data_IF_393496518092
#
_entry.id   IF_393496518092
#
_cell.length_a   1.000
_cell.length_b   1.000
_cell.length_c   1.000
_cell.angle_alpha   90.00
_cell.angle_beta   90.00
_cell.angle_gamma   90.00
#
_symmetry.space_group_name_H-M   'P 1'
#
loop_
_entity.id
_entity.type
_entity.pdbx_description
1 polymer ?
#
# COMPACT_ATOMS: atom_id res chain seq x y z
N UNK A 1 -16.78 21.79 -8.92
CA UNK A 1 -15.78 21.77 -8.44
C UNK A 1 -14.32 20.92 -8.99
N UNK A 2 -13.23 21.86 -8.56
CA UNK A 2 -11.89 21.09 -9.10
C UNK A 2 -11.20 20.39 -7.94
N UNK A 3 -10.03 19.83 -8.25
CA UNK A 3 -9.16 19.57 -7.20
C UNK A 3 -7.68 19.60 -7.77
N UNK A 4 -6.90 19.42 -6.62
CA UNK A 4 -5.54 19.57 -6.60
C UNK A 4 -5.07 18.28 -5.76
N UNK A 5 -4.12 17.82 -6.00
CA UNK A 5 -3.82 16.45 -5.58
C UNK A 5 -2.09 16.57 -5.33
N UNK A 6 -1.68 16.96 -3.80
CA UNK A 6 -0.45 17.50 -3.39
C UNK A 6 1.03 16.19 -3.70
N UNK A 7 1.97 16.39 -3.55
CA UNK A 7 2.78 15.51 -3.78
C UNK A 7 2.58 14.54 -2.84
N UNK A 8 2.16 14.94 -1.34
CA UNK A 8 1.83 13.74 -0.07
C UNK A 8 0.68 13.32 -0.03
N UNK A 9 -0.14 13.11 -1.39
CA UNK A 9 -1.64 11.95 -1.97
C UNK A 9 -2.64 12.85 -1.08
N UNK A 10 -2.58 14.25 -0.79
CA UNK A 10 -3.51 15.29 0.21
C UNK A 10 -4.26 15.79 -0.78
N UNK A 11 -5.90 15.72 -1.07
CA UNK A 11 -6.77 16.24 -1.93
C UNK A 11 -7.32 17.22 -1.64
N UNK A 12 -6.95 18.68 -2.35
CA UNK A 12 -7.43 19.84 -1.96
C UNK A 12 -8.85 19.80 -2.79
N UNK A 13 -10.08 20.64 -2.45
CA UNK A 13 -11.18 20.97 -3.22
C UNK A 13 -11.10 22.60 -3.38
N UNK A 14 -11.21 22.74 -4.68
CA UNK A 14 -11.70 23.85 -5.13
C UNK A 14 -13.26 24.41 -6.14
N UNK A 15 -13.45 25.71 -5.94
CA UNK A 15 -15.03 25.79 -6.37
C UNK A 15 -14.32 26.11 -8.17
N UNK A 16 -13.93 26.86 -8.01
CA UNK A 16 -13.65 27.38 -9.43
C UNK A 16 -12.20 27.32 -9.60
N UNK A 17 -11.86 26.54 -11.08
CA UNK A 17 -10.86 26.71 -11.80
C UNK A 17 -9.44 27.34 -11.31
N UNK A 18 -9.79 29.25 -10.92
CA UNK A 18 -8.76 29.87 -10.86
C UNK A 18 -7.86 29.97 -9.69
N UNK A 19 -8.74 29.20 -8.89
CA UNK A 19 -8.05 29.26 -7.28
C UNK A 19 -7.43 28.02 -7.39
N UNK A 20 -7.32 27.06 -8.39
CA UNK A 20 -6.49 25.62 -8.17
C UNK A 20 -4.95 26.59 -8.27
N UNK A 21 -3.99 25.98 -7.44
CA UNK A 21 -2.31 26.49 -7.55
C UNK A 21 -2.02 25.71 -8.98
N UNK A 22 -0.86 26.00 -9.21
CA UNK A 22 -0.15 25.31 -10.29
C UNK A 22 0.67 23.61 -10.09
N UNK A 23 0.83 23.42 -10.97
CA UNK A 23 1.32 21.82 -10.63
C UNK A 23 2.48 22.55 -10.25
N UNK A 24 3.62 21.83 -9.12
CA UNK A 24 4.48 22.55 -8.54
C UNK A 24 4.95 23.60 -7.93
N UNK A 25 3.59 24.44 -7.42
CA UNK A 25 3.34 25.38 -6.38
C UNK A 25 3.08 24.74 -5.36
N UNK A 26 3.39 25.37 -3.99
CA UNK A 26 3.64 25.38 -2.79
C UNK A 26 2.41 25.36 -1.91
N UNK A 27 1.34 24.84 -1.32
CA UNK A 27 0.07 24.79 -0.98
C UNK A 27 0.37 24.63 0.51
N UNK A 28 -0.38 25.14 1.52
CA UNK A 28 -0.65 25.03 3.03
C UNK A 28 -1.18 23.24 2.70
N UNK A 29 -0.35 22.46 3.34
CA UNK A 29 -0.74 21.06 3.94
C UNK A 29 -0.72 20.57 5.08
N UNK A 30 -1.93 20.44 5.92
CA UNK A 30 -1.63 19.81 7.19
C UNK A 30 -0.67 18.87 7.89
N UNK A 31 0.21 17.88 6.75
CA UNK A 31 1.00 16.95 7.50
C UNK A 31 2.65 17.23 6.53
N UNK A 32 2.63 18.63 6.48
CA UNK A 32 3.76 19.25 6.01
C UNK A 32 4.36 20.67 5.67
N UNK A 33 3.15 21.48 6.47
CA UNK A 33 3.19 22.36 6.58
C UNK A 33 2.88 23.35 5.05
N UNK A 34 3.73 23.28 3.99
CA UNK A 34 3.60 23.12 2.54
C UNK A 34 3.95 21.99 1.55
N UNK A 35 3.03 21.75 0.55
CA UNK A 35 3.34 20.80 -0.17
C UNK A 35 3.07 21.59 -1.51
N UNK A 36 3.95 20.72 -2.68
CA UNK A 36 3.42 21.15 -3.90
C UNK A 36 2.81 20.44 -4.57
N UNK A 37 1.80 21.23 -5.45
CA UNK A 37 0.85 20.26 -6.07
C UNK A 37 1.73 19.34 -7.46
N UNK A 38 1.39 18.18 -7.32
CA UNK A 38 1.52 17.17 -8.05
C UNK A 38 0.92 16.81 -8.92
N UNK A 39 -0.77 17.37 -8.97
CA UNK A 39 -1.37 17.01 -10.21
C UNK A 39 -2.81 17.77 -9.88
N UNK A 40 -3.31 18.86 -10.64
CA UNK A 40 -4.78 19.57 -11.12
C UNK A 40 -5.66 18.47 -12.09
N UNK A 41 -7.00 18.66 -11.39
CA UNK A 41 -8.20 17.79 -12.28
C UNK A 41 -9.61 18.40 -12.31
N UNK A 42 -10.67 18.86 -12.89
CA UNK A 42 -11.46 19.00 -12.91
C UNK A 42 -12.43 17.42 -12.36
N UNK A 43 -12.90 17.73 -10.88
CA UNK A 43 -13.63 16.66 -10.84
C UNK A 43 -14.83 15.90 -12.02
N UNK A 44 -15.00 15.01 -11.73
CA UNK A 44 -15.85 14.63 -13.12
C UNK A 44 -16.81 13.92 -12.06
N UNK A 45 -18.09 14.86 -12.24
CA UNK A 45 -19.13 14.74 -11.67
C UNK A 45 -20.20 13.45 -12.69
N UNK A 46 -19.85 12.15 -11.79
CA UNK A 46 -20.23 10.90 -12.54
C UNK A 46 -19.67 10.29 -13.60
N UNK A 47 -19.49 8.61 -13.19
CA UNK A 47 -18.87 7.50 -13.60
C UNK A 47 -17.77 7.40 -13.06
N UNK A 48 -18.29 5.86 -12.14
CA UNK A 48 -16.97 5.28 -12.29
C UNK A 48 -15.97 4.86 -13.35
N UNK A 49 -15.45 5.50 -13.26
CA UNK A 49 -14.56 5.03 -14.48
C UNK A 49 -13.44 4.06 -14.01
N UNK A 50 -13.84 2.37 -13.99
CA UNK A 50 -13.32 1.34 -13.57
C UNK A 50 -11.83 1.57 -14.91
N UNK A 51 -10.93 2.72 -14.33
CA UNK A 51 -9.30 2.41 -14.89
C UNK A 51 -9.05 0.69 -14.88
N UNK A 52 -8.18 0.79 -15.19
CA UNK A 52 -7.34 -0.86 -15.72
C UNK A 52 -7.23 -1.18 -14.35
N UNK A 53 -7.61 -2.53 -13.42
CA UNK A 53 -7.53 -2.96 -12.55
C UNK A 53 -6.59 -2.64 -11.76
N UNK A 54 -6.37 -1.75 -11.05
CA UNK A 54 -4.68 -1.75 -10.52
C UNK A 54 -4.49 -3.30 -9.93
N UNK A 55 -3.23 -3.76 -10.60
CA UNK A 55 -3.10 -5.28 -10.89
C UNK A 55 -3.48 -5.32 -8.51
N UNK A 56 -4.04 -6.15 -8.27
CA UNK A 56 -4.56 -6.43 -7.27
C UNK A 56 -3.03 -7.18 -6.40
N UNK A 57 -2.26 -6.10 -5.86
CA UNK A 57 -1.14 -6.44 -4.95
C UNK A 57 -1.82 -8.07 -4.36
N UNK A 58 -0.25 -8.84 -4.79
CA UNK A 58 -1.17 -10.41 -4.09
C UNK A 58 -0.65 -10.43 -2.55
N UNK A 59 -0.98 -11.70 -2.10
CA UNK A 59 -0.86 -11.67 -0.85
C UNK A 59 0.72 -12.09 -0.37
N UNK A 60 1.14 -12.53 -1.75
CA UNK A 60 2.82 -12.87 -1.54
C UNK A 60 3.76 -11.80 -1.85
N UNK A 61 3.53 -10.10 -2.56
CA UNK A 61 3.43 -9.00 -2.62
C UNK A 61 3.43 -8.55 -1.07
N UNK A 62 2.67 -8.67 -0.39
CA UNK A 62 2.94 -7.95 0.97
C UNK A 62 3.21 -8.96 1.96
N UNK A 63 3.71 -10.39 1.41
CA UNK A 63 4.96 -11.14 2.83
C UNK A 63 6.07 -10.40 2.12
N UNK A 64 6.81 -10.13 0.98
CA UNK A 64 7.90 -10.20 -0.23
C UNK A 64 8.18 -8.89 1.09
N UNK A 65 6.90 -7.40 1.01
CA UNK A 65 7.18 -6.04 1.27
C UNK A 65 7.24 -6.29 3.19
N UNK A 66 6.57 -7.63 3.86
CA UNK A 66 6.80 -7.25 5.17
C UNK A 66 8.50 -7.98 5.71
N UNK A 67 8.85 -9.05 4.75
CA UNK A 67 10.50 -9.37 4.65
C UNK A 67 11.22 -7.94 5.30
N UNK A 68 11.44 -6.94 4.10
CA UNK A 68 12.05 -6.05 4.39
C UNK A 68 11.71 -5.09 5.78
N UNK A 69 10.58 -5.19 5.96
CA UNK A 69 9.80 -4.26 7.01
C UNK A 69 8.93 -5.10 8.19
N UNK A 70 9.75 -6.07 8.97
CA UNK A 70 9.30 -6.67 10.19
C UNK A 70 8.14 -6.26 11.24
N UNK A 71 8.47 -5.27 11.19
CA UNK A 71 7.86 -4.07 12.44
C UNK A 71 7.16 -2.76 11.65
N UNK A 72 5.90 -2.40 11.20
CA UNK A 72 4.92 -1.83 10.50
C UNK A 72 3.58 -1.57 10.44
N UNK A 73 3.09 -0.27 10.24
CA UNK A 73 1.22 0.09 10.82
C UNK A 73 0.75 -0.48 9.73
N UNK A 74 -0.79 -0.51 10.04
CA UNK A 74 -1.98 -0.68 8.88
C UNK A 74 -1.79 0.23 7.99
N UNK A 75 -1.53 1.69 9.06
CA UNK A 75 -1.52 2.84 7.85
C UNK A 75 -0.36 2.77 6.74
N UNK A 76 0.58 2.35 7.35
CA UNK A 76 1.89 2.09 6.24
C UNK A 76 1.89 1.22 4.88
N UNK A 77 1.08 0.23 5.43
CA UNK A 77 0.65 -1.09 4.38
C UNK A 77 -0.91 -0.30 3.48
N UNK A 78 -1.60 0.41 4.24
CA UNK A 78 -2.74 0.83 3.70
C UNK A 78 -2.07 2.18 2.37
N UNK A 79 -1.24 2.46 2.47
CA UNK A 79 -0.43 3.80 1.55
C UNK A 79 0.50 2.92 0.86
N UNK A 80 0.82 1.82 0.97
CA UNK A 80 1.28 0.70 -0.07
C UNK A 80 0.27 -0.36 -0.96
N UNK A 81 -0.92 0.63 -0.53
CA UNK A 81 -2.08 0.32 -1.57
C UNK A 81 -2.75 -1.57 -0.84
N UNK A 82 -1.66 -2.09 0.31
CA UNK A 82 -2.36 -3.27 0.86
C UNK A 82 -4.01 -3.15 1.48
N UNK A 83 -4.65 -4.13 0.96
CA UNK A 83 -6.10 -3.50 1.69
C UNK A 83 -6.31 -4.25 3.14
N UNK A 84 -7.33 -4.16 3.97
CA UNK A 84 -7.27 -4.30 5.17
C UNK A 84 -7.43 -6.22 5.45
N UNK A 85 -8.34 -6.11 4.29
CA UNK A 85 -8.96 -7.69 4.14
C UNK A 85 -7.92 -8.42 4.10
N UNK A 86 -6.96 -8.02 3.16
CA UNK A 86 -5.94 -8.83 2.71
C UNK A 86 -5.20 -8.80 4.04
N UNK A 87 -4.44 -7.52 4.84
CA UNK A 87 -3.83 -7.81 6.28
C UNK A 87 -4.48 -8.84 7.07
N UNK A 88 -5.79 -8.85 7.14
CA UNK A 88 -6.94 -9.55 8.12
C UNK A 88 -6.43 -10.82 7.70
N UNK A 89 -6.57 -11.18 6.73
CA UNK A 89 -6.89 -12.98 5.71
C UNK A 89 -5.27 -13.66 6.26
N UNK A 90 -4.02 -12.94 6.06
CA UNK A 90 -2.53 -13.22 6.34
C UNK A 90 -2.50 -12.83 8.11
N UNK A 91 -3.20 -12.17 8.80
CA UNK A 91 -3.24 -12.30 10.20
C UNK A 91 -4.12 -13.89 10.75
N UNK A 92 -5.25 -14.10 10.07
CA UNK A 92 -5.87 -15.66 10.25
C UNK A 92 -4.78 -16.74 10.11
N UNK A 93 -4.32 -16.37 9.41
CA UNK A 93 -3.55 -17.69 8.81
C UNK A 93 -1.95 -17.59 9.34
N UNK A 94 -1.91 -17.07 11.20
CA UNK A 94 -0.81 -16.59 11.84
C UNK A 94 0.77 -16.56 11.64
N UNK A 95 0.55 -16.05 10.75
CA UNK A 95 1.80 -15.48 10.34
C UNK A 95 2.22 -13.86 10.37
N UNK A 96 1.54 -12.73 11.01
CA UNK A 96 1.28 -11.66 11.24
C UNK A 96 0.34 -11.78 12.95
N UNK A 97 1.60 -11.09 13.29
CA UNK A 97 0.96 -10.56 15.07
C UNK A 97 -0.01 -9.67 14.19
N UNK A 98 -1.37 -8.38 15.22
CA UNK A 98 -1.89 -7.88 14.38
C UNK A 98 -2.15 -7.17 15.94
N UNK A 99 -1.53 -6.06 15.93
CA UNK A 99 -2.49 -5.02 17.63
C UNK A 99 -3.26 -4.43 16.45
N UNK A 100 -4.37 -4.75 17.20
CA UNK A 100 -6.10 -3.96 16.21
C UNK A 100 -6.21 -2.48 17.20
N UNK A 101 -5.81 -2.61 18.60
CA UNK A 101 -5.90 -1.52 19.46
C UNK A 101 -4.68 -0.19 19.41
N UNK A 102 -3.36 -0.76 18.54
CA UNK A 102 -2.65 0.23 18.18
C UNK A 102 -2.33 0.50 16.70
N UNK A 103 -2.70 -1.11 15.85
CA UNK A 103 -2.71 -0.68 14.39
C UNK A 103 -1.65 -1.04 13.95
N UNK A 104 -0.84 -1.89 14.70
CA UNK A 104 0.80 -2.19 14.83
C UNK A 104 0.56 -3.53 13.71
N UNK A 105 1.52 -4.23 13.50
CA UNK A 105 1.94 -5.07 12.27
C UNK A 105 2.99 -5.63 12.54
N UNK A 106 3.32 -6.92 13.29
CA UNK A 106 4.48 -7.84 13.66
C UNK A 106 4.62 -9.21 12.73
N UNK A 107 5.54 -9.52 12.02
CA UNK A 107 5.74 -10.95 11.13
C UNK A 107 6.17 -11.84 12.38
N UNK A 108 5.67 -12.83 12.94
CA UNK A 108 5.54 -13.54 14.07
C UNK A 108 7.09 -14.35 13.85
N UNK A 109 6.81 -15.06 12.82
CA UNK A 109 7.91 -15.85 12.00
C UNK A 109 8.85 -15.04 10.78
N UNK A 110 9.69 -14.66 10.71
CA UNK A 110 10.50 -14.24 9.51
C UNK A 110 11.14 -15.66 8.80
N UNK A 111 10.98 -16.57 9.89
CA UNK A 111 11.93 -17.72 9.48
C UNK A 111 11.03 -18.93 8.32
N UNK A 112 9.79 -18.63 8.22
CA UNK A 112 8.56 -19.35 7.25
C UNK A 112 8.92 -18.54 6.11
N UNK A 113 8.95 -17.12 5.77
CA UNK A 113 9.16 -16.62 4.45
C UNK A 113 10.39 -17.07 3.88
N UNK A 114 11.65 -17.67 4.25
CA UNK A 114 12.43 -18.07 3.69
C UNK A 114 12.62 -19.33 3.14
N UNK A 115 11.71 -20.15 3.42
CA UNK A 115 11.37 -21.83 3.31
C UNK A 115 10.46 -21.76 1.65
N UNK A 116 11.24 -21.22 0.55
CA UNK A 116 11.33 -22.16 -0.62
C UNK A 116 11.82 -22.75 -0.10
N UNK A 117 12.01 -24.31 -0.07
CA UNK A 117 12.92 -25.67 0.04
C UNK A 117 13.07 -26.58 -1.51
N UNK A 118 13.42 -25.19 -2.30
CA UNK A 118 14.12 -25.88 -3.57
C UNK A 118 15.00 -26.93 -3.94
N UNK A 119 14.72 -28.23 -2.46
CA UNK A 119 15.16 -29.38 -2.63
C UNK A 119 14.57 -30.50 -3.03
N UNK A 120 14.60 -30.39 -4.54
CA UNK A 120 14.24 -31.27 -5.27
C UNK A 120 15.39 -32.14 -5.18
N UNK A 121 15.91 -32.89 -4.18
CA UNK A 121 17.15 -34.11 -4.55
C UNK A 121 16.35 -35.17 -4.58
N UNK A 122 16.16 -35.30 -5.85
CA UNK A 122 16.45 -36.66 -6.48
C UNK A 122 17.61 -37.31 -6.45
N UNK A 123 17.74 -37.93 -5.01
CA UNK A 123 18.07 -39.18 -4.73
C UNK A 123 17.43 -40.14 -5.58
N UNK A 124 17.55 -40.39 -7.16
CA UNK A 124 17.90 -41.83 -7.29
C UNK A 124 18.90 -43.23 -7.16
N UNK A 125 18.48 -43.30 -5.85
CA UNK A 125 19.10 -44.60 -5.46
C UNK A 125 18.84 -45.63 -5.73
N UNK A 126 19.03 -47.06 -6.07
CA UNK A 126 20.38 -47.23 -5.72
C UNK A 126 20.22 -48.90 -6.87
N UNK A 127 21.07 -49.79 -6.90
CA UNK A 127 21.65 -50.39 -7.88
C UNK A 127 20.88 -51.66 -8.46
N UNK A 128 21.27 -53.12 -8.77
CA UNK A 128 22.95 -53.04 -9.32
C UNK A 128 22.44 -53.60 -10.73
#
# INVERSE_FOLDING_TARGET
MYIATLSCGTVLSYETLNLVPAGGELVPCRNHGYCAVSRRAKRATGGRRLGPRAKRRSQEELLEWLQHHPVTTVHALRRQRFTLRMIMAVGIDALLDLDLATGRVVVRSPELLVRAPGEVECQSTRPP
#
